data_IF_391635733443
#
_entry.id   IF_391635733443
#
_cell.length_a   1.000
_cell.length_b   1.000
_cell.length_c   1.000
_cell.angle_alpha   90.00
_cell.angle_beta   90.00
_cell.angle_gamma   90.00
#
_symmetry.space_group_name_H-M   'P 1'
#
loop_
_entity.id
_entity.type
_entity.pdbx_description
1 polymer ?
#
# COMPACT_ATOMS: atom_id res chain seq x y z
N UNK A 1 13.59 20.12 20.47
CA UNK A 1 12.82 19.95 19.54
C UNK A 1 11.55 19.25 20.40
N UNK A 2 10.53 20.70 20.39
CA UNK A 2 9.23 20.45 21.06
C UNK A 2 8.10 19.42 20.07
N UNK A 3 8.02 17.93 20.51
CA UNK A 3 6.91 17.51 19.80
C UNK A 3 5.80 17.67 19.46
N UNK A 4 5.68 18.83 18.58
CA UNK A 4 4.10 19.32 18.93
C UNK A 4 3.17 18.05 18.40
N UNK A 5 2.46 18.08 19.70
CA UNK A 5 1.56 17.15 19.51
C UNK A 5 0.45 17.20 18.63
N UNK A 6 0.27 16.78 17.66
CA UNK A 6 -0.95 16.84 16.75
C UNK A 6 -2.10 16.67 17.34
N UNK A 7 -3.22 17.86 17.20
CA UNK A 7 -4.28 17.69 18.02
C UNK A 7 -4.98 17.00 17.52
N UNK A 8 -4.97 16.72 15.87
CA UNK A 8 -5.62 15.62 15.35
C UNK A 8 -5.75 14.32 15.81
N UNK A 9 -4.45 13.76 16.05
CA UNK A 9 -4.34 12.81 16.49
C UNK A 9 -4.34 12.50 17.32
N UNK A 10 -4.20 13.28 18.43
CA UNK A 10 -4.37 13.60 19.97
C UNK A 10 -6.04 13.04 19.75
N UNK A 11 -6.75 13.79 19.33
CA UNK A 11 -8.43 13.52 19.72
C UNK A 11 -8.61 12.41 19.15
N UNK A 12 -8.30 11.89 17.89
CA UNK A 12 -8.33 10.33 17.62
C UNK A 12 -8.31 9.62 18.06
N UNK A 13 -7.05 9.40 18.96
CA UNK A 13 -6.99 8.11 20.21
C UNK A 13 -7.69 8.29 21.14
N UNK A 14 -7.98 9.59 21.44
CA UNK A 14 -9.12 9.81 22.59
C UNK A 14 -10.30 8.64 22.12
N UNK A 15 -10.91 9.39 21.05
CA UNK A 15 -12.29 8.83 20.78
C UNK A 15 -12.04 7.28 20.60
N UNK A 16 -11.06 6.77 20.12
CA UNK A 16 -10.63 5.45 19.35
C UNK A 16 -10.88 4.81 21.33
N UNK A 17 -10.22 5.56 21.97
CA UNK A 17 -10.35 4.78 23.09
C UNK A 17 -11.53 4.69 24.25
N UNK A 18 -12.26 5.80 24.05
CA UNK A 18 -13.75 6.08 25.10
C UNK A 18 -14.47 4.86 24.15
N UNK A 19 -14.65 5.02 23.16
CA UNK A 19 -15.88 3.69 22.23
C UNK A 19 -15.24 2.33 22.01
N UNK A 20 -14.38 2.11 22.08
CA UNK A 20 -13.67 0.37 22.13
C UNK A 20 -13.42 0.12 23.55
N UNK A 21 -14.30 -1.12 23.73
CA UNK A 21 -14.82 -1.79 24.88
C UNK A 21 -13.19 -2.14 25.97
N UNK A 22 -13.25 -2.30 26.95
CA UNK A 22 -12.08 -2.58 28.12
C UNK A 22 -11.77 -3.75 27.44
N UNK A 23 -12.90 -4.79 27.16
CA UNK A 23 -12.56 -6.36 27.07
C UNK A 23 -11.80 -6.62 25.77
N UNK A 24 -11.81 -6.16 24.86
CA UNK A 24 -10.67 -6.02 23.62
C UNK A 24 -9.14 -5.77 24.08
N UNK A 25 -9.43 -5.53 25.08
CA UNK A 25 -7.71 -5.32 25.35
C UNK A 25 -6.53 -4.74 24.36
N UNK A 26 -6.53 -3.19 24.27
CA UNK A 26 -6.07 -2.50 23.25
C UNK A 26 -4.84 -1.96 24.44
N UNK A 27 -3.60 -2.63 22.89
CA UNK A 27 -2.35 -2.42 23.77
C UNK A 27 -2.00 -0.75 22.94
N UNK A 28 -2.35 -1.04 21.87
CA UNK A 28 -1.79 0.44 21.05
C UNK A 28 -2.77 0.83 19.75
N UNK A 29 -2.31 2.24 19.41
CA UNK A 29 -3.00 2.99 18.58
C UNK A 29 -2.52 3.41 17.70
N UNK A 30 -1.91 2.91 16.24
CA UNK A 30 -0.93 3.01 15.41
C UNK A 30 -1.44 3.67 14.03
N UNK A 31 -0.86 4.86 12.73
CA UNK A 31 -0.91 5.47 12.09
C UNK A 31 -0.23 4.86 11.02
N UNK A 32 -0.89 4.08 10.34
CA UNK A 32 -0.18 2.56 9.01
C UNK A 32 -0.50 3.50 7.91
N UNK A 33 0.06 4.26 7.30
CA UNK A 33 -0.39 4.23 6.12
C UNK A 33 -2.05 5.39 6.20
N UNK A 34 -2.56 4.52 5.08
CA UNK A 34 -3.95 5.91 5.49
C UNK A 34 -4.83 5.04 6.31
N UNK A 35 -4.76 4.03 6.90
CA UNK A 35 -5.83 3.22 8.18
C UNK A 35 -4.79 3.35 9.22
N UNK A 36 -6.01 3.74 10.38
CA UNK A 36 -5.39 3.46 11.52
C UNK A 36 -5.76 2.15 12.38
N UNK A 37 -4.88 1.77 12.36
CA UNK A 37 -3.95 0.29 12.97
C UNK A 37 -4.25 -0.05 14.80
N UNK A 38 -5.50 -0.31 14.98
CA UNK A 38 -5.91 -0.43 16.50
C UNK A 38 -5.40 -2.12 16.73
N UNK A 39 -4.27 -2.04 17.60
CA UNK A 39 -3.76 -3.32 18.14
C UNK A 39 -4.89 -3.95 19.73
N UNK A 40 -5.09 -5.32 19.38
CA UNK A 40 -6.16 -5.55 20.45
C UNK A 40 -5.08 -7.44 21.09
N UNK A 41 -5.64 -7.51 22.00
CA UNK A 41 -4.99 -8.70 22.52
C UNK A 41 -5.95 -10.15 22.25
N UNK A 42 -7.23 -9.46 22.80
CA UNK A 42 -8.33 -10.11 23.04
C UNK A 42 -9.16 -10.49 21.17
N UNK A 43 -8.57 -11.73 20.59
CA UNK A 43 -9.00 -11.88 19.30
C UNK A 43 -10.51 -12.43 18.71
N UNK A 44 -11.09 -12.78 20.38
CA UNK A 44 -12.47 -13.16 20.52
C UNK A 44 -13.17 -11.55 19.73
N UNK A 45 -12.62 -10.70 20.45
CA UNK A 45 -13.68 -9.72 20.82
C UNK A 45 -13.70 -9.29 18.92
N UNK A 46 -12.39 -9.24 18.11
CA UNK A 46 -12.57 -8.43 17.20
C UNK A 46 -13.68 -9.57 16.10
N UNK A 47 -13.94 -11.20 16.51
CA UNK A 47 -15.11 -11.76 15.83
C UNK A 47 -16.23 -11.20 16.13
N UNK A 48 -16.98 -10.96 17.20
CA UNK A 48 -18.00 -10.74 18.09
C UNK A 48 -18.51 -9.46 18.08
N UNK A 49 -17.66 -8.53 17.47
CA UNK A 49 -17.92 -7.16 17.72
C UNK A 49 -17.70 -5.48 16.37
N UNK A 50 -17.71 -6.99 15.32
CA UNK A 50 -17.58 -5.92 14.05
C UNK A 50 -18.25 -4.68 13.82
N UNK A 51 -19.80 -4.42 14.72
CA UNK A 51 -20.50 -3.37 14.64
C UNK A 51 -19.75 -2.50 15.19
N UNK A 52 -19.04 -2.60 16.24
CA UNK A 52 -18.08 -1.39 16.89
C UNK A 52 -17.70 -0.65 15.97
N UNK A 53 -16.59 -1.59 15.11
CA UNK A 53 -15.34 -1.08 14.32
C UNK A 53 -16.00 -0.11 13.29
N UNK A 54 -17.13 -0.57 12.62
CA UNK A 54 -17.93 0.14 11.63
C UNK A 54 -18.28 1.80 11.94
N UNK A 55 -19.04 1.88 13.56
CA UNK A 55 -19.62 2.73 14.27
C UNK A 55 -18.61 3.49 14.13
N UNK A 56 -17.05 3.21 14.99
CA UNK A 56 -15.95 3.75 15.44
C UNK A 56 -15.33 4.43 13.78
N UNK A 57 -15.43 3.75 12.58
CA UNK A 57 -14.81 4.66 11.34
C UNK A 57 -15.39 5.51 11.15
N UNK A 58 -16.87 4.89 11.10
CA UNK A 58 -17.85 6.10 10.33
C UNK A 58 -18.20 7.53 11.62
N UNK A 59 -17.91 7.42 13.14
CA UNK A 59 -17.25 8.60 13.95
C UNK A 59 -16.05 9.00 13.75
N UNK A 60 -14.85 8.87 13.13
CA UNK A 60 -13.74 9.13 12.93
C UNK A 60 -13.89 9.68 11.65
N UNK A 61 -14.74 9.09 10.45
CA UNK A 61 -14.51 9.22 8.94
C UNK A 61 -12.90 8.99 8.68
N UNK A 62 -12.37 7.94 9.35
CA UNK A 62 -11.01 7.56 9.26
C UNK A 62 -11.32 6.01 8.67
N UNK A 63 -10.22 5.43 7.82
CA UNK A 63 -10.43 3.84 8.29
C UNK A 63 -9.83 3.07 9.17
N UNK A 64 -10.43 2.41 9.76
CA UNK A 64 -10.04 1.77 11.21
C UNK A 64 -9.46 0.07 10.87
N UNK A 65 -8.67 -0.39 11.02
CA UNK A 65 -8.25 -1.92 11.05
C UNK A 65 -7.74 -2.09 12.34
N UNK A 66 -8.19 -3.30 13.04
CA UNK A 66 -7.92 -3.75 14.21
C UNK A 66 -7.17 -4.78 13.47
N UNK A 67 -5.93 -5.09 14.34
CA UNK A 67 -5.40 -6.22 14.35
C UNK A 67 -4.83 -6.83 15.54
N UNK A 68 -4.64 -8.13 15.98
CA UNK A 68 -3.93 -8.63 16.54
C UNK A 68 -2.72 -8.40 17.01
N UNK A 69 -2.39 -7.78 18.35
CA UNK A 69 -1.41 -7.93 18.65
C UNK A 69 -0.27 -8.80 19.19
N UNK A 70 1.55 -8.42 18.26
CA UNK A 70 2.21 -9.67 18.50
C UNK A 70 2.56 -10.50 19.62
N UNK A 71 2.14 -10.28 20.69
CA UNK A 71 2.20 -11.04 21.80
C UNK A 71 1.30 -12.09 21.23
N UNK A 72 -0.25 -11.90 21.40
CA UNK A 72 -1.49 -12.79 21.27
C UNK A 72 -1.11 -13.55 19.86
N UNK A 73 -0.13 -13.49 19.25
CA UNK A 73 0.08 -14.26 18.17
C UNK A 73 0.79 -15.47 18.27
N UNK A 74 0.49 -16.80 18.05
CA UNK A 74 1.48 -17.97 17.81
C UNK A 74 2.87 -17.74 16.99
N UNK A 75 4.15 -18.28 17.04
CA UNK A 75 5.12 -18.17 16.46
C UNK A 75 4.71 -18.77 15.09
N UNK A 76 5.17 -18.23 14.06
CA UNK A 76 4.87 -18.42 12.79
C UNK A 76 5.18 -20.28 12.05
N UNK A 77 6.34 -20.70 13.25
CA UNK A 77 6.37 -22.22 12.70
C UNK A 77 5.10 -23.07 13.76
N UNK A 78 4.66 -22.43 14.61
CA UNK A 78 3.73 -23.42 15.46
C UNK A 78 2.13 -23.06 14.42
N UNK A 79 2.02 -21.97 14.55
CA UNK A 79 1.01 -21.47 13.54
C UNK A 79 1.09 -21.95 12.14
N UNK A 80 1.96 -22.40 11.85
CA UNK A 80 2.19 -23.17 10.30
C UNK A 80 1.52 -24.37 10.49
N UNK A 81 2.00 -25.17 11.20
CA UNK A 81 1.83 -26.66 12.07
C UNK A 81 -0.10 -26.65 12.48
N UNK A 82 -0.27 -25.76 13.05
CA UNK A 82 -1.86 -25.53 13.19
C UNK A 82 -2.75 -25.49 12.16
N UNK A 83 -2.44 -24.22 11.42
CA UNK A 83 -3.17 -24.45 9.93
C UNK A 83 -3.27 -25.50 9.47
N UNK A 84 -2.22 -26.29 8.65
CA UNK A 84 -2.31 -27.60 7.81
C UNK A 84 -3.00 -28.40 8.60
N UNK A 85 -3.27 -28.78 9.87
CA UNK A 85 -3.76 -29.46 10.57
C UNK A 85 -5.85 -29.14 10.98
N UNK A 86 -5.55 -27.73 10.65
CA UNK A 86 -7.01 -27.53 10.15
C UNK A 86 -7.63 -27.68 8.42
N UNK A 87 -6.51 -27.61 7.78
CA UNK A 87 -6.95 -27.63 6.25
C UNK A 87 -7.20 -29.29 5.87
N UNK A 88 -8.54 -29.49 5.29
CA UNK A 88 -8.78 -30.14 4.61
C UNK A 88 -7.69 -31.11 4.07
N UNK A 89 -7.41 -32.31 3.97
CA UNK A 89 -6.40 -32.97 3.14
C UNK A 89 -6.46 -33.30 1.77
N UNK A 90 -7.60 -32.83 1.00
CA UNK A 90 -8.06 -32.74 0.00
C UNK A 90 -7.84 -31.05 -0.86
N UNK A 91 -7.01 -30.23 0.21
CA UNK A 91 -7.10 -28.93 0.22
C UNK A 91 -6.04 -28.62 -1.15
N UNK A 92 -4.78 -29.52 -1.75
CA UNK A 92 -3.95 -29.42 -2.40
C UNK A 92 -2.77 -27.67 -1.96
N UNK A 93 -2.77 -27.53 -0.37
CA UNK A 93 -1.89 -26.39 0.26
C UNK A 93 -0.96 -26.40 0.94
N UNK A 94 0.21 -26.61 0.20
CA UNK A 94 1.74 -26.70 0.63
C UNK A 94 2.00 -25.57 1.72
N UNK A 95 3.31 -26.15 2.52
CA UNK A 95 3.49 -24.75 3.16
C UNK A 95 4.58 -23.97 2.72
N UNK A 96 4.95 -23.97 0.67
CA UNK A 96 4.92 -23.02 0.39
C UNK A 96 3.92 -22.05 -0.06
N UNK A 97 2.94 -22.84 0.06
CA UNK A 97 1.63 -21.90 0.29
C UNK A 97 1.04 -20.87 0.95
N UNK A 98 1.79 -20.92 2.13
CA UNK A 98 1.45 -20.18 3.09
C UNK A 98 2.83 -19.39 3.46
N UNK A 99 2.23 -18.04 3.76
CA UNK A 99 3.60 -16.57 3.74
C UNK A 99 3.12 -16.10 4.85
N UNK A 100 3.64 -15.45 6.13
CA UNK A 100 3.42 -14.88 7.18
C UNK A 100 3.81 -13.22 6.93
N UNK A 101 2.76 -12.40 7.12
CA UNK A 101 2.99 -10.96 6.95
C UNK A 101 3.10 -10.33 7.88
N UNK A 102 4.03 -10.47 9.01
CA UNK A 102 3.91 -9.76 10.45
C UNK A 102 3.78 -8.31 10.72
N UNK A 103 3.89 -7.67 9.76
CA UNK A 103 3.08 -5.85 9.15
C UNK A 103 2.16 -5.82 9.63
N UNK A 104 1.28 -6.30 8.70
CA UNK A 104 -0.55 -6.48 9.31
C UNK A 104 -0.43 -7.73 9.44
N UNK A 105 0.01 -8.11 10.33
CA UNK A 105 -0.60 -9.90 11.18
C UNK A 105 -1.24 -10.75 10.91
N UNK A 106 -0.92 -10.89 9.09
CA UNK A 106 -1.56 -11.89 8.09
C UNK A 106 -1.17 -13.11 7.76
N UNK A 107 -1.96 -13.94 7.67
CA UNK A 107 -1.29 -14.75 7.07
C UNK A 107 -1.65 -15.39 5.64
N UNK A 108 -0.92 -14.86 4.98
CA UNK A 108 -1.62 -15.46 3.47
C UNK A 108 -1.36 -16.99 3.15
N UNK A 109 -2.76 -17.11 2.79
CA UNK A 109 -2.75 -18.82 2.37
C UNK A 109 -3.13 -18.80 0.87
N UNK A 110 -2.31 -19.40 0.25
CA UNK A 110 -2.47 -19.45 -1.32
C UNK A 110 -3.44 -21.28 -1.50
N UNK A 111 -4.66 -20.86 -2.17
CA UNK A 111 -5.01 -22.04 -2.81
C UNK A 111 -5.72 -22.35 -4.29
N UNK A 112 -5.84 -23.33 -4.44
CA UNK A 112 -7.04 -23.58 -5.64
C UNK A 112 -8.62 -23.48 -5.94
N UNK A 113 -8.84 -23.37 -4.45
CA UNK A 113 -9.95 -23.41 -4.06
C UNK A 113 -10.66 -22.01 -2.72
N UNK A 114 -10.19 -21.21 -3.09
CA UNK A 114 -10.65 -20.04 -2.03
C UNK A 114 -11.93 -19.74 -1.79
N UNK A 115 -12.99 -20.61 -1.84
CA UNK A 115 -14.48 -20.75 -1.60
C UNK A 115 -14.40 -21.39 -0.53
N UNK A 116 -13.90 -22.70 -0.52
CA UNK A 116 -13.59 -23.26 0.73
C UNK A 116 -13.75 -22.54 2.66
N UNK A 117 -12.29 -21.47 2.27
CA UNK A 117 -12.51 -20.69 3.47
C UNK A 117 -13.81 -20.17 3.82
N UNK A 118 -14.72 -19.84 3.47
CA UNK A 118 -16.05 -18.69 3.55
C UNK A 118 -16.89 -19.64 3.42
N UNK A 119 -17.19 -20.81 3.49
CA UNK A 119 -18.37 -21.70 3.84
C UNK A 119 -18.75 -21.90 5.23
N UNK A 120 -20.19 -21.85 5.66
CA UNK A 120 -20.27 -22.42 6.80
C UNK A 120 -20.14 -21.13 7.54
N UNK A 121 -20.24 -20.02 7.44
CA UNK A 121 -20.53 -18.85 8.03
C UNK A 121 -18.83 -18.54 8.12
N UNK A 122 -17.68 -18.74 7.26
CA UNK A 122 -16.78 -18.54 7.47
C UNK A 122 -15.97 -19.58 8.63
N UNK A 123 -16.47 -20.63 8.88
CA UNK A 123 -16.26 -21.78 10.18
C UNK A 123 -14.81 -21.53 10.13
N UNK A 124 -14.25 -22.41 8.81
CA UNK A 124 -12.68 -22.58 8.59
C UNK A 124 -11.91 -21.15 9.05
N UNK A 125 -11.95 -20.09 8.62
CA UNK A 125 -11.78 -18.73 8.11
C UNK A 125 -11.59 -18.42 10.02
N UNK A 126 -12.87 -18.63 10.57
CA UNK A 126 -12.33 -17.83 11.83
C UNK A 126 -11.95 -19.10 13.01
N UNK A 127 -11.87 -20.05 12.67
CA UNK A 127 -10.78 -21.35 13.48
C UNK A 127 -9.79 -21.01 13.05
N UNK A 128 -8.82 -20.97 12.12
CA UNK A 128 -7.18 -20.79 11.86
C UNK A 128 -7.34 -19.09 12.75
N UNK A 129 -7.90 -18.13 12.79
CA UNK A 129 -7.92 -16.83 13.56
C UNK A 129 -8.14 -17.17 14.43
N UNK A 130 -8.61 -17.66 15.66
CA UNK A 130 -9.16 -17.65 16.65
C UNK A 130 -7.67 -18.73 17.66
N UNK A 131 -7.31 -19.98 16.44
CA UNK A 131 -6.35 -20.80 16.70
C UNK A 131 -4.89 -19.97 17.02
N UNK A 132 -4.84 -19.09 15.72
CA UNK A 132 -3.18 -18.29 15.68
C UNK A 132 -3.21 -17.32 15.70
N UNK A 133 -4.28 -16.58 15.87
CA UNK A 133 -4.16 -15.01 16.06
C UNK A 133 -3.86 -14.71 14.67
N UNK A 134 -3.60 -15.61 13.77
CA UNK A 134 -2.89 -14.64 12.88
C UNK A 134 -4.66 -14.11 11.33
N UNK A 135 -4.45 -13.29 10.70
CA UNK A 135 -5.83 -13.39 9.82
C UNK A 135 -5.39 -13.90 9.07
N UNK A 136 -6.40 -14.40 8.46
CA UNK A 136 -6.16 -15.07 7.32
C UNK A 136 -6.18 -14.59 5.93
N UNK A 137 -5.46 -14.40 5.01
CA UNK A 137 -5.64 -13.62 3.78
C UNK A 137 -5.75 -14.55 2.31
N UNK A 138 -6.93 -14.96 2.46
CA UNK A 138 -6.59 -16.21 1.18
C UNK A 138 -6.64 -15.58 -0.18
N UNK A 139 -5.55 -16.08 -0.93
CA UNK A 139 -5.26 -15.99 -2.11
C UNK A 139 -5.86 -16.53 -3.31
N UNK A 140 -5.90 -16.84 -4.50
CA UNK A 140 -6.23 -17.91 -5.13
C UNK A 140 -4.63 -18.19 -5.75
N UNK A 141 -4.51 -19.47 -5.58
CA UNK A 141 -2.96 -20.24 -6.02
C UNK A 141 -2.33 -20.54 -7.65
N UNK A 142 -2.14 -19.24 -8.36
CA UNK A 142 -2.03 -18.76 -9.68
C UNK A 142 -1.80 -20.48 -10.36
N UNK A 143 -1.84 -20.08 -11.39
CA UNK A 143 -1.81 -20.92 -11.81
C UNK A 143 -0.40 -21.50 -12.85
N UNK A 144 0.10 -20.27 -13.04
CA UNK A 144 1.61 -19.98 -13.31
C UNK A 144 2.77 -19.30 -12.71
N UNK A 145 3.56 -19.58 -12.43
CA UNK A 145 4.91 -19.41 -11.31
C UNK A 145 5.32 -18.42 -11.62
N UNK A 146 5.62 -17.27 -11.67
CA UNK A 146 6.80 -15.88 -11.79
C UNK A 146 7.81 -16.12 -10.67
N UNK A 147 9.17 -16.69 -11.43
CA UNK A 147 10.14 -16.48 -10.23
C UNK A 147 10.73 -15.01 -9.84
N UNK A 148 10.50 -13.81 -11.14
CA UNK A 148 10.77 -12.52 -10.92
C UNK A 148 9.69 -11.95 -9.46
N UNK A 149 8.54 -12.29 -9.61
CA UNK A 149 7.50 -11.41 -8.55
C UNK A 149 7.30 -12.34 -7.63
N UNK A 150 7.64 -13.58 -7.23
CA UNK A 150 8.11 -14.51 -6.09
C UNK A 150 9.34 -14.35 -5.29
N UNK A 151 10.07 -13.45 -5.95
CA UNK A 151 11.21 -12.86 -5.33
C UNK A 151 11.59 -11.61 -4.84
N UNK A 152 10.73 -10.72 -5.79
CA UNK A 152 9.79 -9.63 -4.97
C UNK A 152 8.73 -9.44 -4.13
N UNK A 153 8.45 -10.34 -4.12
CA UNK A 153 7.02 -10.37 -3.07
C UNK A 153 8.20 -11.10 -1.30
N UNK A 154 8.71 -11.78 -1.75
CA UNK A 154 9.90 -12.41 -0.56
C UNK A 154 10.31 -11.34 -0.25
N UNK A 155 11.20 -10.46 -0.90
CA UNK A 155 12.19 -9.06 -0.74
C UNK A 155 10.49 -8.32 0.63
N UNK A 156 9.73 -8.17 0.26
CA UNK A 156 8.38 -7.47 0.64
C UNK A 156 8.34 -8.19 1.54
N UNK A 157 8.13 -9.28 2.41
CA UNK A 157 8.43 -10.02 3.51
C UNK A 157 9.11 -10.09 4.21
N UNK A 158 11.17 -10.46 4.17
CA UNK A 158 11.64 -10.22 4.74
C UNK A 158 11.85 -8.80 5.46
N UNK A 159 11.90 -7.53 4.82
CA UNK A 159 11.73 -6.33 4.71
C UNK A 159 10.74 -5.46 5.95
N UNK A 160 9.88 -6.68 6.36
CA UNK A 160 8.98 -6.24 7.04
C UNK A 160 8.76 -5.05 8.43
N UNK A 161 9.87 -5.29 8.86
CA UNK A 161 9.70 -4.43 10.14
C UNK A 161 10.80 -3.27 9.36
N UNK A 162 10.89 -2.78 8.43
CA UNK A 162 11.32 -1.67 7.45
C UNK A 162 10.25 -1.04 6.96
N UNK A 163 9.01 -2.02 6.14
CA UNK A 163 8.04 -1.80 5.44
C UNK A 163 7.15 -0.92 6.80
N UNK A 164 6.97 -1.61 7.90
CA UNK A 164 6.12 -1.06 8.98
C UNK A 164 6.63 0.25 9.24
N UNK A 165 8.05 0.54 9.58
CA UNK A 165 8.42 1.81 9.62
C UNK A 165 7.95 3.22 8.54
N UNK A 166 8.43 2.72 7.63
CA UNK A 166 7.54 3.39 6.11
C UNK A 166 6.05 3.81 6.31
N UNK A 167 5.21 3.02 6.49
CA UNK A 167 3.39 2.51 7.05
C UNK A 167 3.72 3.64 7.99
N UNK A 168 4.29 3.51 9.40
CA UNK A 168 3.82 4.53 10.19
C UNK A 168 4.32 5.88 10.28
N UNK A 169 5.74 6.09 9.15
CA UNK A 169 5.74 7.29 9.06
C UNK A 169 4.94 8.30 7.86
N UNK A 170 4.30 7.16 6.54
CA UNK A 170 2.91 7.88 6.34
C UNK A 170 1.95 8.17 6.91
N UNK A 171 1.49 7.10 7.99
CA UNK A 171 0.14 7.36 8.16
C UNK A 171 0.23 8.35 9.45
N UNK A 172 1.64 8.99 9.92
CA UNK A 172 1.85 10.60 11.05
C UNK A 172 1.94 11.66 9.61
N UNK A 173 2.26 11.41 8.33
CA UNK A 173 1.86 12.25 7.71
C UNK A 173 0.42 12.69 7.13
N UNK A 174 -0.32 12.04 6.58
CA UNK A 174 -1.82 11.76 6.09
C UNK A 174 -2.14 12.17 7.14
N UNK A 175 -2.36 11.97 7.91
CA UNK A 175 -3.85 11.92 9.48
C UNK A 175 -2.62 13.10 10.06
N UNK A 176 -2.06 14.13 9.59
CA UNK A 176 -1.95 15.47 10.22
C UNK A 176 -2.97 16.47 10.45
N UNK A 177 -2.57 17.99 10.85
CA UNK A 177 -3.60 18.66 10.84
C UNK A 177 -3.09 19.29 9.44
N UNK A 178 -4.32 20.16 8.78
CA UNK A 178 -3.94 21.35 7.32
C UNK A 178 -3.38 22.61 8.54
N UNK A 179 -2.57 22.95 7.72
CA UNK A 179 -1.88 23.82 8.52
C UNK A 179 -2.70 25.76 7.36
N UNK A 180 -2.89 25.35 6.44
CA UNK A 180 -3.33 26.45 5.41
C UNK A 180 -4.42 26.64 5.44
N UNK A 181 -4.92 28.01 5.53
CA UNK A 181 -6.68 28.37 5.59
C UNK A 181 -6.66 28.63 3.92
N UNK A 182 -5.99 28.75 2.83
CA UNK A 182 -5.95 29.55 1.69
C UNK A 182 -6.08 28.29 0.72
N UNK A 183 -6.96 27.92 0.04
CA UNK A 183 -7.37 26.82 -0.65
C UNK A 183 -7.05 27.17 -2.30
N UNK A 184 -6.02 26.63 -2.89
CA UNK A 184 -6.13 26.61 -4.33
C UNK A 184 -5.64 25.10 -4.80
N UNK A 185 -5.92 24.91 -6.33
CA UNK A 185 -5.60 23.70 -7.07
C UNK A 185 -4.80 24.25 -8.22
N UNK A 186 -4.02 23.37 -8.35
CA UNK A 186 -2.51 23.75 -9.38
C UNK A 186 -2.65 22.43 -9.96
N UNK A 187 -2.38 22.35 -11.68
CA UNK A 187 -2.68 21.02 -12.41
C UNK A 187 -0.97 21.38 -13.45
N UNK A 188 -0.14 21.01 -12.96
CA UNK A 188 0.46 21.10 -14.04
C UNK A 188 1.71 19.76 -14.39
N UNK A 189 0.94 19.85 -16.14
CA UNK A 189 1.82 19.08 -17.01
C UNK A 189 3.51 19.11 -16.94
N UNK A 190 4.08 17.29 -16.88
CA UNK A 190 5.38 17.42 -16.43
C UNK A 190 6.20 16.76 -17.73
N UNK A 191 4.70 15.89 -18.31
CA UNK A 191 5.24 15.05 -19.68
C UNK A 191 4.00 14.06 -19.86
N UNK A 192 4.13 13.85 -21.43
CA UNK A 192 3.36 13.28 -21.77
C UNK A 192 2.08 13.92 -22.52
N UNK A 193 1.78 15.24 -22.48
CA UNK A 193 1.19 16.18 -22.97
C UNK A 193 1.65 16.90 -24.40
N UNK A 194 1.13 16.53 -25.53
CA UNK A 194 0.81 16.59 -27.01
C UNK A 194 2.19 15.54 -27.73
N UNK A 195 2.78 15.06 -26.77
CA UNK A 195 3.36 13.53 -26.96
C UNK A 195 2.81 11.99 -26.24
N UNK A 196 3.87 11.06 -26.94
CA UNK A 196 3.03 10.07 -26.44
C UNK A 196 4.67 9.47 -25.92
N UNK A 197 4.86 9.31 -24.34
CA UNK A 197 5.82 8.75 -23.45
C UNK A 197 6.20 9.76 -21.90
N UNK A 198 6.26 9.36 -21.13
CA UNK A 198 6.82 9.79 -20.27
C UNK A 198 5.84 10.88 -19.20
N UNK A 199 4.42 9.94 -19.34
CA UNK A 199 3.37 10.80 -18.43
C UNK A 199 3.34 10.98 -16.99
N UNK A 200 3.34 12.50 -17.05
CA UNK A 200 3.42 12.99 -15.41
C UNK A 200 2.81 13.75 -15.21
N UNK A 201 2.05 13.95 -14.48
CA UNK A 201 1.02 15.10 -13.30
C UNK A 201 1.38 15.53 -12.28
N UNK A 202 1.59 16.96 -11.99
CA UNK A 202 1.62 17.42 -10.57
C UNK A 202 0.38 17.73 -10.66
N UNK A 203 -0.35 17.40 -9.54
CA UNK A 203 -1.03 18.29 -8.60
C UNK A 203 -1.10 18.52 -7.00
N UNK A 204 -1.26 19.78 -7.24
CA UNK A 204 -1.01 20.74 -6.07
C UNK A 204 -2.06 21.84 -5.53
N UNK A 205 -1.89 21.32 -4.05
CA UNK A 205 -3.07 22.22 -3.27
C UNK A 205 -1.84 23.41 -2.39
N UNK A 206 -2.85 23.89 -0.99
CA UNK A 206 -1.55 24.51 -0.49
C UNK A 206 -0.81 23.52 0.47
N UNK A 207 -1.34 22.21 0.79
CA UNK A 207 -1.24 21.92 1.58
C UNK A 207 -0.27 20.35 1.12
N UNK A 208 -0.13 20.52 -0.59
CA UNK A 208 -0.39 18.82 -0.76
C UNK A 208 0.12 19.02 -2.15
N UNK A 209 1.41 18.50 -2.70
CA UNK A 209 1.67 18.19 -3.66
C UNK A 209 2.18 15.91 -3.89
N UNK A 210 1.03 15.83 -4.61
CA UNK A 210 0.78 14.66 -5.55
C UNK A 210 1.09 14.52 -6.79
N UNK A 211 2.24 13.12 -7.44
CA UNK A 211 2.32 13.18 -8.60
C UNK A 211 1.21 11.94 -8.97
N UNK A 212 0.66 12.08 -10.12
CA UNK A 212 0.17 11.38 -10.81
C UNK A 212 1.15 10.85 -11.99
N UNK A 213 1.61 9.09 -12.08
CA UNK A 213 1.95 8.35 -13.03
C UNK A 213 3.40 9.09 -13.07
N UNK A 214 4.47 8.58 -13.43
CA UNK A 214 6.40 8.64 -13.29
C UNK A 214 7.11 8.02 -14.95
N UNK A 215 6.37 8.67 -15.76
CA UNK A 215 6.53 7.77 -17.04
C UNK A 215 8.55 7.54 -17.22
N UNK A 216 8.33 6.74 -18.52
CA UNK A 216 9.69 7.11 -18.99
C UNK A 216 9.56 6.30 -20.41
N UNK A 217 9.98 7.73 -21.58
CA UNK A 217 10.11 7.25 -22.99
C UNK A 217 11.06 6.71 -23.41
N UNK A 218 11.66 5.62 -23.85
CA UNK A 218 12.89 5.23 -24.17
C UNK A 218 13.47 4.93 -25.62
N UNK A 219 12.04 5.50 -26.26
CA UNK A 219 12.66 6.32 -27.95
C UNK A 219 12.87 7.42 -27.73
N UNK A 220 12.76 8.34 -26.73
CA UNK A 220 13.37 9.83 -27.13
C UNK A 220 14.59 9.96 -27.38
N UNK A 221 15.13 10.87 -28.13
CA UNK A 221 16.19 11.26 -28.37
C UNK A 221 17.65 11.27 -27.74
N UNK A 222 17.10 12.20 -26.92
CA UNK A 222 17.99 13.22 -25.52
C UNK A 222 17.20 12.47 -24.26
N UNK A 223 18.21 12.32 -23.40
CA UNK A 223 17.98 12.41 -22.17
C UNK A 223 17.11 12.70 -21.51
N UNK A 224 17.13 14.13 -21.65
CA UNK A 224 16.07 15.03 -21.02
C UNK A 224 14.19 14.69 -21.47
N UNK A 225 14.36 14.65 -22.37
CA UNK A 225 13.18 14.19 -23.41
C UNK A 225 12.60 12.55 -22.91
N UNK A 226 13.79 11.91 -22.78
CA UNK A 226 13.01 9.92 -21.87
C UNK A 226 11.83 10.72 -20.57
N UNK A 227 12.32 11.69 -20.53
CA UNK A 227 12.20 11.71 -18.55
C UNK A 227 11.36 12.96 -17.95
N UNK A 228 10.39 12.93 -17.29
CA UNK A 228 9.33 14.17 -16.72
C UNK A 228 10.26 15.40 -16.19
N UNK A 229 9.73 16.58 -16.14
CA UNK A 229 10.65 17.53 -16.28
C UNK A 229 10.06 18.48 -14.74
N UNK A 230 10.42 17.77 -13.64
CA UNK A 230 10.45 18.13 -12.34
C UNK A 230 11.43 18.95 -12.28
N UNK A 231 12.46 19.40 -13.15
CA UNK A 231 13.43 20.10 -13.01
C UNK A 231 12.85 21.69 -13.27
N UNK A 232 11.61 21.57 -14.27
CA UNK A 232 11.41 22.88 -14.84
C UNK A 232 10.45 23.90 -13.73
N UNK A 233 10.15 22.80 -12.39
CA UNK A 233 9.51 23.44 -11.82
C UNK A 233 10.29 23.94 -10.11
N UNK A 234 11.68 23.40 -9.79
CA UNK A 234 12.69 23.31 -8.83
C UNK A 234 11.88 22.87 -7.69
N UNK A 235 11.35 21.50 -8.42
CA UNK A 235 10.92 20.30 -6.93
C UNK A 235 11.23 19.42 -7.01
N UNK A 236 12.03 19.41 -5.93
CA UNK A 236 12.81 18.00 -5.09
C UNK A 236 11.93 17.25 -5.15
N UNK A 237 12.36 15.75 -5.11
CA UNK A 237 11.04 14.46 -4.96
C UNK A 237 11.21 14.61 -3.50
N UNK A 238 11.73 14.61 -2.65
CA UNK A 238 11.50 14.91 -1.01
C UNK A 238 10.08 15.82 -0.77
N UNK A 239 9.80 16.79 -1.67
CA UNK A 239 8.51 17.72 -1.12
C UNK A 239 7.41 17.17 -2.10
N UNK A 240 7.41 16.16 -2.61
CA UNK A 240 5.97 14.72 -3.11
C UNK A 240 5.68 14.29 -2.11
N UNK A 241 4.17 14.66 -1.70
CA UNK A 241 3.73 13.59 -0.42
C UNK A 241 2.94 12.67 -0.88
N UNK A 242 2.57 11.97 -2.21
CA UNK A 242 2.18 10.93 -2.53
C UNK A 242 2.66 10.77 -4.03
N UNK A 243 2.75 9.37 -4.95
CA UNK A 243 2.69 9.37 -5.91
C UNK A 243 1.44 8.25 -6.67
N UNK A 244 0.97 8.76 -7.41
CA UNK A 244 -0.27 7.21 -7.99
C UNK A 244 0.17 7.02 -9.30
N UNK A 245 -0.19 6.00 -9.15
CA UNK A 245 0.24 5.02 -10.78
C UNK A 245 -1.04 4.58 -11.30
N UNK A 246 -1.49 4.84 -12.36
CA UNK A 246 -2.70 4.67 -13.16
C UNK A 246 -2.52 3.19 -13.40
N UNK A 247 -1.33 2.65 -14.20
CA UNK A 247 -1.23 1.33 -14.87
C UNK A 247 0.20 0.84 -15.06
N UNK A 248 0.41 -0.23 -15.15
CA UNK A 248 1.99 -0.92 -15.23
C UNK A 248 3.05 -0.52 -16.25
N UNK A 249 2.32 -0.21 -17.18
CA UNK A 249 2.99 0.67 -18.48
C UNK A 249 4.04 1.34 -18.11
N UNK A 250 5.63 1.12 -18.74
CA UNK A 250 7.06 2.23 -18.65
C UNK A 250 6.45 3.59 -19.16
N UNK A 251 6.01 3.71 -19.83
CA UNK A 251 5.61 5.03 -20.12
C UNK A 251 4.51 6.38 -19.06
N UNK A 252 4.42 5.24 -17.90
CA UNK A 252 3.54 5.50 -17.07
C UNK A 252 4.20 5.39 -15.55
N UNK A 253 5.10 4.60 -15.40
CA UNK A 253 5.38 3.92 -14.50
C UNK A 253 7.09 3.14 -14.39
N UNK A 254 7.40 3.96 -15.48
CA UNK A 254 9.06 3.29 -15.48
C UNK A 254 10.10 4.36 -14.76
N UNK A 255 9.81 5.14 -14.40
CA UNK A 255 10.97 6.13 -13.64
C UNK A 255 10.43 6.39 -12.27
N UNK A 256 9.49 5.85 -11.43
CA UNK A 256 9.02 5.78 -10.48
C UNK A 256 10.14 5.42 -9.15
N UNK A 257 11.26 4.67 -9.84
CA UNK A 257 11.93 3.86 -8.80
C UNK A 257 12.84 5.15 -8.78
N UNK A 258 13.66 5.98 -9.96
CA UNK A 258 14.46 7.15 -9.91
C UNK A 258 13.94 8.41 -8.66
N UNK A 259 12.66 8.35 -8.05
CA UNK A 259 12.33 9.50 -7.57
C UNK A 259 12.76 8.89 -5.88
N UNK A 260 12.97 7.85 -5.95
CA UNK A 260 13.41 7.23 -4.63
C UNK A 260 14.60 7.34 -4.32
N UNK A 261 15.75 6.75 -5.71
CA UNK A 261 17.11 6.69 -5.71
C UNK A 261 17.52 8.91 -5.50
N UNK A 262 16.87 9.61 -5.57
CA UNK A 262 16.61 11.16 -5.37
C UNK A 262 15.71 11.56 -4.08
N UNK A 263 15.78 10.89 -3.69
CA UNK A 263 15.21 11.58 -1.72
C UNK A 263 13.60 11.35 -1.57
N UNK A 264 13.11 10.81 -2.68
CA UNK A 264 11.44 10.53 -2.44
C UNK A 264 11.65 9.07 -1.32
N UNK A 265 10.32 9.76 -0.56
CA UNK A 265 10.36 8.54 0.82
C UNK A 265 9.36 8.60 1.09
N UNK A 266 8.11 8.96 0.35
CA UNK A 266 6.27 8.86 0.19
C UNK A 266 5.69 6.92 -0.22
N UNK A 267 5.06 7.48 -0.14
CA UNK A 267 4.00 6.65 -0.55
C UNK A 267 3.72 6.39 -1.79
N UNK A 268 3.69 4.86 -2.79
CA UNK A 268 3.47 4.93 -4.09
C UNK A 268 2.08 4.09 -4.34
N UNK A 269 0.82 4.76 -4.74
CA UNK A 269 -0.85 4.44 -4.57
C UNK A 269 -0.98 3.74 -5.62
N UNK A 270 -1.31 2.46 -5.95
CA UNK A 270 -2.13 1.78 -7.44
C UNK A 270 -2.75 0.59 -7.56
N UNK A 271 -3.14 -0.06 -8.27
CA UNK A 271 -3.66 -1.44 -7.83
C UNK A 271 -2.48 -2.43 -7.24
N UNK A 272 -3.19 -3.87 -6.86
CA UNK A 272 -2.32 -5.14 -6.25
C UNK A 272 -1.62 -5.24 -7.97
N UNK A 273 -2.64 -5.47 -9.33
CA UNK A 273 -1.91 -5.80 -10.49
C UNK A 273 -1.04 -4.96 -10.96
N UNK A 274 -1.37 -3.45 -10.75
CA UNK A 274 -0.18 -2.65 -10.79
C UNK A 274 0.80 -2.81 -10.95
N UNK A 275 1.26 -2.59 -9.16
CA UNK A 275 2.27 -3.11 -8.61
C UNK A 275 3.18 -4.21 -9.28
N UNK A 276 2.05 -5.31 -9.21
CA UNK A 276 2.61 -6.71 -9.55
C UNK A 276 3.75 -6.69 -11.18
N UNK A 277 2.74 -6.03 -12.09
CA UNK A 277 3.24 -5.66 -13.47
C UNK A 277 4.46 -4.87 -13.67
N UNK A 278 4.34 -3.66 -12.55
CA UNK A 278 5.38 -2.43 -12.89
C UNK A 278 7.19 -2.95 -12.09
N UNK A 279 6.79 -3.73 -11.12
CA UNK A 279 7.58 -3.80 -10.84
C UNK A 279 8.65 -5.28 -11.75
N UNK A 280 7.82 -6.00 -12.37
CA UNK A 280 8.30 -7.05 -12.98
C UNK A 280 9.19 -6.39 -14.45
N UNK A 281 7.99 -5.27 -14.87
CA UNK A 281 8.43 -4.17 -16.57
C UNK A 281 9.66 -3.67 -15.53
N UNK A 282 9.99 -3.00 -14.75
CA UNK A 282 11.38 -2.33 -14.33
C UNK A 282 12.22 -2.92 -14.24
N UNK A 283 12.36 -4.33 -13.71
CA UNK A 283 13.54 -4.82 -13.55
C UNK A 283 14.07 -6.21 -14.90
N UNK A 284 13.19 -6.00 -15.92
CA UNK A 284 13.18 -5.65 -17.17
C UNK A 284 13.42 -4.69 -17.56
N UNK A 285 13.25 -3.80 -18.28
CA UNK A 285 13.81 -2.95 -18.04
C UNK A 285 15.36 -2.51 -18.13
N UNK A 286 15.82 -2.74 -16.23
CA UNK A 286 17.41 -2.46 -15.92
C UNK A 286 18.08 -3.98 -16.72
N UNK A 287 17.66 -4.71 -17.04
CA UNK A 287 18.10 -6.20 -17.40
C UNK A 287 18.09 -5.85 -19.04
N UNK A 288 17.45 -5.69 -19.78
CA UNK A 288 17.65 -5.37 -21.50
C UNK A 288 18.63 -3.44 -21.26
N UNK A 289 18.52 -2.90 -20.31
CA UNK A 289 19.78 -2.00 -20.89
C UNK A 289 20.99 -2.35 -20.46
N UNK A 290 21.10 -3.18 -19.41
CA UNK A 290 22.17 -3.64 -19.30
C UNK A 290 22.92 -3.99 -20.37
N UNK A 291 22.36 -5.36 -20.42
CA UNK A 291 22.48 -5.85 -22.00
C UNK A 291 22.88 -4.95 -23.00
N UNK A 292 22.17 -3.94 -23.00
CA UNK A 292 22.38 -3.11 -24.53
C UNK A 292 23.49 -2.25 -23.96
N UNK A 293 24.10 -1.97 -22.81
CA UNK A 293 25.28 -1.54 -22.71
C UNK A 293 24.61 0.11 -22.29
N UNK A 294 23.51 0.39 -21.82
CA UNK A 294 22.88 1.62 -21.63
C UNK A 294 22.69 1.43 -19.93
N UNK A 295 23.06 2.61 -19.31
CA UNK A 295 22.62 3.22 -17.97
C UNK A 295 21.77 3.68 -17.72
N UNK A 296 20.49 3.10 -16.72
CA UNK A 296 19.45 3.97 -16.20
C UNK A 296 19.82 4.65 -14.89
N UNK A 297 19.02 5.85 -14.77
CA UNK A 297 19.28 6.47 -13.37
C UNK A 297 18.91 5.85 -12.44
N UNK A 298 18.54 4.56 -12.64
CA UNK A 298 17.85 4.06 -10.86
C UNK A 298 18.36 2.22 -11.32
N UNK A 299 18.24 1.73 -10.09
CA UNK A 299 19.14 0.31 -10.39
C UNK A 299 18.34 -0.27 -9.31
N UNK A 300 18.30 -1.81 -8.97
CA UNK A 300 17.67 -2.70 -8.11
C UNK A 300 17.21 -2.59 -6.94
N UNK A 301 18.27 -1.97 -6.37
CA UNK A 301 17.53 -1.10 -4.84
C UNK A 301 16.77 -0.27 -4.64
N UNK A 302 16.90 0.60 -5.82
CA UNK A 302 15.46 1.36 -6.07
C UNK A 302 14.41 1.20 -6.02
N UNK A 303 13.78 0.55 -7.41
CA UNK A 303 12.75 -0.31 -7.03
C UNK A 303 12.44 -1.51 -5.80
N UNK A 304 13.46 -1.85 -5.43
CA UNK A 304 12.92 -2.84 -4.34
C UNK A 304 12.47 -1.57 -2.65
N UNK A 305 13.29 -0.12 -2.71
CA UNK A 305 12.69 0.80 -2.12
C UNK A 305 11.33 1.08 -2.66
N UNK A 306 11.61 1.18 -3.88
CA UNK A 306 9.47 1.60 -4.12
C UNK A 306 8.37 0.43 -3.84
N UNK A 307 9.30 -0.85 -3.75
CA UNK A 307 8.28 -1.80 -3.44
C UNK A 307 7.78 -1.44 -2.00
N UNK A 308 8.74 -1.26 -1.02
CA UNK A 308 8.20 -1.38 0.15
C UNK A 308 7.53 0.11 0.59
N UNK A 309 7.43 1.44 -0.79
CA UNK A 309 6.59 2.13 -0.23
C UNK A 309 5.07 2.30 -1.06
N UNK A 310 5.02 0.79 -1.56
CA UNK A 310 3.91 0.66 -2.44
C UNK A 310 2.80 -0.04 -1.86
N UNK A 311 1.75 1.09 -1.91
CA UNK A 311 0.08 0.62 -0.81
C UNK A 311 -0.60 0.25 -2.11
N UNK A 312 -0.99 -0.65 -2.17
CA UNK A 312 -2.04 -1.37 -3.69
C UNK A 312 -3.43 -1.13 -2.78
N UNK A 313 -3.82 -0.14 -3.35
CA UNK A 313 -5.21 -0.20 -3.06
C UNK A 313 -6.40 -0.97 -4.36
N UNK A 314 -7.83 -1.42 -3.64
CA UNK A 314 -9.11 -1.79 -3.92
C UNK A 314 -9.80 -0.48 -5.42
N UNK A 315 -10.33 -0.90 -6.27
CA UNK A 315 -11.04 -0.32 -7.24
C UNK A 315 -12.07 0.41 -5.67
N UNK A 316 -12.69 1.58 -5.97
CA UNK A 316 -13.97 2.12 -5.45
C UNK A 316 -13.98 2.71 -3.96
N UNK A 317 -12.27 1.96 -3.58
CA UNK A 317 -12.18 2.06 -1.99
C UNK A 317 -11.66 3.72 -2.10
N UNK A 318 -11.77 4.48 -1.31
CA UNK A 318 -12.00 6.33 -0.91
C UNK A 318 -10.67 6.17 0.25
N UNK A 319 -9.59 6.32 0.46
CA UNK A 319 -8.22 6.25 0.64
C UNK A 319 -7.96 7.98 0.89
N UNK A 320 -7.86 8.05 2.08
CA UNK A 320 -7.15 9.40 2.41
C UNK A 320 -5.30 9.35 2.12
N UNK A 321 -4.79 9.99 1.04
CA UNK A 321 -3.64 9.70 0.41
C UNK A 321 -2.43 11.18 0.97
N UNK A 322 -3.01 12.39 1.63
CA UNK A 322 -2.55 13.50 2.57
C UNK A 322 -3.87 13.74 3.34
N UNK A 323 -3.55 15.23 4.30
CA UNK A 323 -4.13 15.81 5.39
C UNK A 323 -5.84 16.09 4.42
N UNK A 324 -5.40 16.44 2.93
CA UNK A 324 -6.19 17.39 2.36
C UNK A 324 -7.46 16.68 0.66
N UNK A 325 -6.48 15.57 0.61
CA UNK A 325 -6.67 14.96 -0.41
C UNK A 325 -7.17 13.27 -0.15
N UNK A 326 -8.42 12.65 -1.35
CA UNK A 326 -8.75 11.70 -0.98
C UNK A 326 -8.53 11.21 -1.95
N UNK A 327 -8.25 9.59 -2.62
CA UNK A 327 -8.19 9.21 -3.77
C UNK A 327 -9.02 7.67 -3.78
N UNK A 328 -9.76 7.95 -4.87
CA UNK A 328 -10.48 6.57 -5.48
C UNK A 328 -10.20 5.94 -6.53
N UNK A 329 -9.66 4.66 -6.63
CA UNK A 329 -9.34 4.56 -8.34
C UNK A 329 -10.80 3.31 -8.49
N UNK A 330 -11.02 3.63 -10.14
CA UNK A 330 -11.82 2.92 -10.60
C UNK A 330 -11.21 1.96 -12.37
N UNK A 331 -11.68 1.53 -12.33
CA UNK A 331 -11.26 0.34 -13.73
C UNK A 331 -11.24 1.02 -14.65
N UNK A 332 -9.99 1.34 -14.95
CA UNK A 332 -10.13 1.79 -16.62
C UNK A 332 -9.75 0.65 -17.93
N UNK A 333 -10.49 -0.21 -17.94
CA UNK A 333 -10.20 -1.33 -18.71
C UNK A 333 -9.36 -1.36 -20.16
N UNK A 334 -7.51 -0.66 -19.98
CA UNK A 334 -7.10 -0.61 -20.34
C UNK A 334 -5.94 -1.78 -20.42
N UNK A 335 -5.77 -2.24 -19.42
CA UNK A 335 -4.63 -3.32 -18.97
C UNK A 335 -5.09 -4.29 -17.59
N UNK A 336 -4.30 -5.16 -17.27
CA UNK A 336 -4.93 -5.87 -16.10
C UNK A 336 -4.40 -4.92 -14.70
N UNK A 337 -5.42 -4.54 -14.48
CA UNK A 337 -4.91 -3.69 -13.05
C UNK A 337 -5.51 -1.94 -13.02
N UNK A 338 -5.21 -1.15 -14.70
CA UNK A 338 -5.32 -0.28 -14.90
C UNK A 338 -6.75 0.66 -14.02
N UNK A 339 -6.40 1.66 -13.62
CA UNK A 339 -7.31 2.63 -12.70
C UNK A 339 -6.98 4.30 -13.61
N UNK A 340 -8.50 4.89 -13.53
CA UNK A 340 -8.78 5.52 -13.32
C UNK A 340 -8.94 6.29 -11.93
N UNK A 341 -7.74 7.94 -11.54
CA UNK A 341 -7.58 8.19 -10.26
C UNK A 341 -8.85 9.47 -9.89
N UNK A 342 -9.72 9.43 -9.36
CA UNK A 342 -10.36 9.70 -8.85
C UNK A 342 -10.01 11.36 -7.54
N UNK A 343 -9.42 12.20 -7.76
CA UNK A 343 -8.95 12.62 -6.99
C UNK A 343 -10.17 13.74 -5.73
N UNK A 344 -10.65 13.83 -4.85
CA UNK A 344 -11.40 14.37 -3.86
C UNK A 344 -10.68 15.41 -3.25
N UNK A 345 -10.77 16.70 -3.15
CA UNK A 345 -9.75 17.85 -2.59
C UNK A 345 -10.51 18.58 -1.64
N UNK A 346 -10.49 18.81 -0.11
CA UNK A 346 -10.72 19.93 0.79
C UNK A 346 -12.45 19.40 0.54
N UNK A 347 -13.36 20.13 0.94
CA UNK A 347 -14.54 19.61 0.73
C UNK A 347 -15.43 19.42 -0.12
N UNK A 348 -15.07 19.09 -1.39
CA UNK A 348 -15.25 19.06 -2.45
C UNK A 348 -14.38 18.90 -4.27
#
# INVERSE_FOLDING_TARGET
MVVLVDKVRARIREEIFKKIPHEAQVTKVEFEGPEIAIYVKNVKFIIENESIIKTLAKTIRKRIVVRVDESSRLPEREALKRILSLLPQDAAIDEDDITFDRVLGEVVIKTPEPKVFFQDDKLLYRMIFQVTGWRPKIVRKPPLKSKILEAALRYLVSESDERLKVLRAIGERIHRQTLFKDQYVRITALGGFQEVGRSAILVETAESKVLLDFGFNPSAPLHKQAMPRLDALGIRPEEIDAVVVTHAHLDHSGLVPFLFKYGYDGPVYTTQATRDLMVLLQLDLLDISKREGKSLPFDIKDVHKMLLHTIPLRYGEVTDITADIRLTLYDAGHVLGSAMAHLHIGNG
#
